data_IF_799923963334
#
_entry.id   IF_799923963334
#
_cell.length_a   1.000
_cell.length_b   1.000
_cell.length_c   1.000
_cell.angle_alpha   90.00
_cell.angle_beta   90.00
_cell.angle_gamma   90.00
#
_symmetry.space_group_name_H-M   'P 1'
#
loop_
_entity.id
_entity.type
_entity.pdbx_description
1 polymer ?
#
# COMPACT_ATOMS: atom_id res chain seq x y z
N UNK A 1 -17.92 4.36 -4.66
CA UNK A 1 -18.35 4.11 -5.87
C UNK A 1 -18.31 3.00 -6.92
N UNK A 2 -17.05 2.21 -6.63
CA UNK A 2 -16.84 0.68 -7.07
C UNK A 2 -17.70 0.03 -6.71
N UNK A 3 -18.53 0.04 -5.74
CA UNK A 3 -20.03 -0.89 -5.23
C UNK A 3 -21.22 -0.97 -6.30
N UNK A 4 -20.98 0.82 -7.25
CA UNK A 4 -22.59 0.88 -7.75
C UNK A 4 -21.99 0.84 -9.23
N UNK A 5 -20.73 1.35 -9.60
CA UNK A 5 -20.85 1.45 -11.20
C UNK A 5 -19.59 0.43 -11.72
N UNK A 6 -19.22 -0.66 -10.71
CA UNK A 6 -18.49 -1.32 -10.90
C UNK A 6 -17.05 -1.25 -11.76
N UNK A 7 -16.74 0.53 -11.92
CA UNK A 7 -15.90 1.22 -12.32
C UNK A 7 -14.69 1.49 -11.12
N UNK A 8 -13.65 1.61 -11.24
CA UNK A 8 -12.91 2.24 -10.31
C UNK A 8 -12.75 3.75 -10.66
N UNK A 9 -13.28 4.60 -10.70
CA UNK A 9 -12.73 6.09 -10.78
C UNK A 9 -11.95 6.70 -9.99
N UNK A 10 -10.55 7.10 -10.29
CA UNK A 10 -9.84 8.08 -9.42
C UNK A 10 -10.78 9.16 -9.52
N UNK A 11 -11.26 9.31 -7.91
CA UNK A 11 -12.08 10.74 -7.52
C UNK A 11 -10.04 11.44 -7.17
N UNK A 12 -9.63 11.51 -7.46
CA UNK A 12 -8.17 12.03 -7.14
C UNK A 12 -8.01 12.89 -8.42
N UNK A 13 -8.16 12.54 -9.33
CA UNK A 13 -7.86 12.77 -11.07
C UNK A 13 -8.98 13.91 -11.12
N UNK A 14 -10.29 13.24 -11.02
CA UNK A 14 -11.21 14.53 -11.20
C UNK A 14 -11.36 15.76 -10.12
N UNK A 15 -10.89 15.75 -9.14
CA UNK A 15 -10.80 16.62 -8.36
C UNK A 15 -9.82 17.39 -8.81
N UNK A 16 -8.24 16.66 -9.01
CA UNK A 16 -7.48 17.83 -9.27
C UNK A 16 -7.83 18.20 -10.77
N UNK A 17 -8.29 18.12 -11.78
CA UNK A 17 -8.58 18.75 -12.90
C UNK A 17 -9.75 19.32 -12.62
N UNK A 18 -10.67 19.37 -11.53
CA UNK A 18 -11.33 20.52 -11.43
C UNK A 18 -10.74 21.91 -10.53
N UNK A 19 -9.67 21.35 -9.19
CA UNK A 19 -8.56 22.21 -8.52
C UNK A 19 -7.99 23.00 -10.00
N UNK A 20 -7.55 22.22 -10.62
CA UNK A 20 -6.51 22.88 -11.74
C UNK A 20 -7.14 24.17 -12.67
N UNK A 21 -8.97 23.48 -13.03
CA UNK A 21 -9.45 24.76 -13.61
C UNK A 21 -9.70 25.75 -12.95
N UNK A 22 -10.17 25.82 -11.59
CA UNK A 22 -10.50 26.66 -10.52
C UNK A 22 -9.22 27.64 -10.45
N UNK A 23 -8.10 27.49 -10.65
CA UNK A 23 -6.88 27.71 -10.53
C UNK A 23 -5.91 27.54 -11.59
N UNK A 24 -5.82 28.37 -12.66
CA UNK A 24 -5.29 28.24 -13.40
C UNK A 24 -3.83 28.50 -13.29
N UNK A 25 -2.71 27.98 -13.16
CA UNK A 25 -1.15 28.19 -13.45
C UNK A 25 -0.48 28.23 -11.84
N UNK A 26 -1.35 27.80 -10.79
CA UNK A 26 -0.91 27.13 -9.68
C UNK A 26 -0.74 25.78 -9.53
N UNK A 27 0.21 25.17 -10.05
CA UNK A 27 0.25 23.40 -9.71
C UNK A 27 0.15 22.80 -7.78
N UNK A 28 0.51 23.85 -7.11
CA UNK A 28 0.25 23.79 -5.58
C UNK A 28 -0.71 23.64 -5.33
N UNK A 29 -1.94 24.89 -5.53
CA UNK A 29 -3.31 24.72 -5.32
C UNK A 29 -4.65 23.54 -6.05
N UNK A 30 -4.02 23.37 -7.03
CA UNK A 30 -4.80 22.36 -7.52
C UNK A 30 -4.00 20.86 -6.95
N UNK A 31 -3.11 20.45 -6.40
CA UNK A 31 -2.21 19.71 -5.30
C UNK A 31 -2.90 19.82 -3.79
N UNK A 32 -3.44 21.12 -3.44
CA UNK A 32 -3.75 20.99 -1.65
C UNK A 32 -5.84 20.91 -2.35
N UNK A 33 -6.15 20.98 -3.57
CA UNK A 33 -7.44 20.56 -3.60
C UNK A 33 -8.02 19.14 -3.51
N UNK A 34 -6.74 18.34 -4.34
CA UNK A 34 -6.69 16.98 -4.56
C UNK A 34 -6.65 16.19 -3.45
N UNK A 35 -5.68 16.94 -2.33
CA UNK A 35 -5.45 16.31 -1.14
C UNK A 35 -6.51 16.63 -0.12
N UNK A 36 -7.31 17.27 -0.32
CA UNK A 36 -8.56 17.80 0.99
C UNK A 36 -9.50 16.87 0.43
N UNK A 37 -9.63 16.92 -1.09
CA UNK A 37 -11.37 16.23 -1.28
C UNK A 37 -11.09 14.81 -1.24
N UNK A 38 -9.75 14.00 -1.76
CA UNK A 38 -9.98 12.11 -2.14
C UNK A 38 -9.30 11.94 -1.12
N UNK A 39 -8.28 12.11 -0.05
CA UNK A 39 -7.74 12.05 0.90
C UNK A 39 -8.67 12.22 2.10
N UNK A 40 -9.72 12.91 2.22
CA UNK A 40 -10.82 13.06 3.46
C UNK A 40 -12.02 11.99 2.85
N UNK A 41 -12.48 12.26 1.43
CA UNK A 41 -13.54 10.86 1.30
C UNK A 41 -12.78 9.47 1.28
N UNK A 42 -11.55 9.49 1.10
CA UNK A 42 -10.98 7.74 1.37
C UNK A 42 -10.73 7.73 2.60
N UNK A 43 -10.46 8.24 3.45
CA UNK A 43 -10.60 8.12 5.26
C UNK A 43 -11.88 7.92 5.90
N UNK A 44 -12.89 9.07 5.30
CA UNK A 44 -14.47 8.58 5.67
C UNK A 44 -15.26 7.33 5.38
N UNK A 45 -14.38 6.75 4.02
CA UNK A 45 -15.17 5.31 3.77
C UNK A 45 -14.34 4.39 4.26
N UNK A 46 -12.75 4.47 4.43
CA UNK A 46 -12.42 3.64 5.96
C UNK A 46 -13.02 3.46 7.17
N UNK A 47 -13.31 5.04 7.53
CA UNK A 47 -13.79 5.25 9.19
C UNK A 47 -15.75 4.25 9.08
N UNK A 48 -16.30 4.34 8.03
CA UNK A 48 -17.69 3.93 7.30
C UNK A 48 -17.34 1.98 7.55
N UNK A 49 -16.49 2.02 6.87
CA UNK A 49 -15.84 0.30 6.71
C UNK A 49 -15.54 -0.04 8.51
N UNK A 50 -15.16 0.55 9.00
CA UNK A 50 -15.18 0.06 10.30
C UNK A 50 -16.00 0.35 11.23
N UNK A 51 -16.63 1.06 10.82
CA UNK A 51 -17.67 1.46 12.06
C UNK A 51 -18.87 0.16 11.75
N UNK A 52 -18.97 -0.41 10.65
CA UNK A 52 -19.76 -1.57 9.94
C UNK A 52 -19.14 -2.95 10.46
N UNK A 53 -17.73 -3.02 10.67
CA UNK A 53 -17.36 -4.00 11.16
C UNK A 53 -17.49 -3.98 12.54
N UNK A 54 -17.46 -3.18 13.61
CA UNK A 54 -17.74 -3.08 14.52
C UNK A 54 -19.50 -3.47 15.33
N UNK A 55 -20.18 -3.02 14.16
CA UNK A 55 -21.45 -3.45 14.20
C UNK A 55 -21.73 -5.13 14.05
N UNK A 56 -20.58 -5.77 13.12
CA UNK A 56 -20.33 -7.12 13.35
C UNK A 56 -20.27 -7.95 14.38
N UNK A 57 -19.35 -6.98 15.36
CA UNK A 57 -18.85 -7.24 16.59
C UNK A 57 -19.35 -7.01 17.67
N UNK A 58 -20.55 -6.53 17.67
CA UNK A 58 -21.70 -6.08 18.35
C UNK A 58 -20.60 -4.94 19.52
N UNK A 59 -19.75 -4.39 19.06
CA UNK A 59 -19.00 -3.13 19.71
C UNK A 59 -20.00 -1.64 19.72
N UNK A 60 -20.25 -0.98 20.67
CA UNK A 60 -21.30 0.08 20.95
C UNK A 60 -20.48 1.13 19.75
N UNK A 61 -20.91 1.49 18.58
CA UNK A 61 -20.50 2.46 17.81
C UNK A 61 -20.36 4.12 18.08
N UNK A 62 -21.24 4.45 19.45
CA UNK A 62 -19.98 5.83 20.04
C UNK A 62 -18.67 5.85 20.70
N UNK A 63 -18.38 4.45 21.02
CA UNK A 63 -16.94 4.38 21.34
C UNK A 63 -15.93 4.19 20.50
N UNK A 64 -16.80 3.14 19.51
CA UNK A 64 -16.11 3.09 18.34
C UNK A 64 -15.48 4.31 17.30
N UNK A 65 -16.47 5.35 17.43
CA UNK A 65 -16.16 6.69 16.59
C UNK A 65 -15.27 7.13 17.38
N UNK A 66 -15.47 7.69 19.31
CA UNK A 66 -14.30 7.95 19.67
C UNK A 66 -13.11 7.67 19.83
N UNK A 67 -12.80 6.12 19.56
CA UNK A 67 -11.27 5.73 19.45
C UNK A 67 -10.62 6.14 18.06
N UNK A 68 -11.69 5.77 17.11
CA UNK A 68 -11.10 5.99 16.16
C UNK A 68 -10.67 7.19 15.87
N UNK A 69 -11.67 8.65 16.23
CA UNK A 69 -11.03 9.79 15.72
C UNK A 69 -9.89 10.22 16.76
N UNK A 70 -9.87 9.79 18.22
CA UNK A 70 -8.54 10.18 18.94
C UNK A 70 -7.37 8.90 18.28
N UNK A 71 -7.51 7.85 17.88
CA UNK A 71 -6.11 6.99 16.96
C UNK A 71 -5.99 8.19 15.77
N UNK A 72 -6.74 8.39 14.90
CA UNK A 72 -6.15 9.53 13.80
C UNK A 72 -5.42 10.57 14.14
N UNK A 73 -6.52 11.42 15.43
CA UNK A 73 -5.50 12.56 15.66
C UNK A 73 -3.88 12.67 16.54
N UNK A 74 -4.20 11.40 16.99
CA UNK A 74 -2.63 10.90 17.50
C UNK A 74 -1.82 10.39 16.35
N UNK A 75 -2.39 9.46 15.31
CA UNK A 75 -1.35 8.94 14.25
C UNK A 75 -1.12 9.91 13.35
N UNK A 76 -1.93 11.60 13.56
CA UNK A 76 -1.41 12.60 12.38
C UNK A 76 -0.12 13.00 13.13
N UNK A 77 -0.13 13.60 14.49
CA UNK A 77 0.69 13.84 15.10
C UNK A 77 2.04 13.66 15.48
N UNK A 78 1.95 11.89 15.34
CA UNK A 78 3.00 10.97 15.42
C UNK A 78 4.10 11.00 14.02
N UNK A 79 2.52 11.05 13.30
CA UNK A 79 3.16 11.18 11.46
C UNK A 79 3.88 12.69 11.13
N UNK A 80 3.62 13.91 12.03
CA UNK A 80 4.46 14.82 11.63
C UNK A 80 5.86 14.53 13.02
N UNK A 81 5.22 14.04 13.32
CA UNK A 81 7.06 14.21 14.72
C UNK A 81 7.84 13.04 13.17
N UNK A 82 7.63 11.73 12.86
CA UNK A 82 8.76 11.24 12.04
C UNK A 82 8.78 11.74 11.24
N UNK A 83 8.20 12.48 10.61
CA UNK A 83 8.19 13.68 9.24
C UNK A 83 9.61 14.33 9.09
N UNK A 84 9.18 15.32 10.05
CA UNK A 84 10.18 15.86 10.71
C UNK A 84 11.64 15.65 10.95
N UNK A 85 11.35 14.26 11.61
CA UNK A 85 12.37 13.65 12.21
C UNK A 85 13.75 13.27 10.81
N UNK A 86 12.62 12.47 10.20
CA UNK A 86 13.25 12.01 9.16
C UNK A 86 14.09 12.61 8.27
N UNK A 87 12.83 14.13 7.80
CA UNK A 87 13.74 15.25 6.73
C UNK A 87 14.69 15.85 7.31
N UNK A 88 14.84 15.76 8.50
CA UNK A 88 15.92 16.85 9.28
C UNK A 88 17.66 16.17 9.15
N UNK A 89 17.02 14.45 9.09
CA UNK A 89 18.17 13.47 9.22
C UNK A 89 18.88 12.81 7.93
N UNK A 90 18.03 12.87 6.69
CA UNK A 90 18.01 12.40 5.22
C UNK A 90 18.13 13.50 4.59
N UNK A 91 18.27 15.18 4.82
CA UNK A 91 17.74 15.82 3.85
C UNK A 91 18.79 15.75 2.73
N UNK A 92 20.12 15.89 2.78
CA UNK A 92 21.05 15.47 1.52
C UNK A 92 20.58 14.65 0.56
N UNK A 93 20.27 13.12 1.43
CA UNK A 93 19.62 11.92 0.51
C UNK A 93 18.63 12.00 -0.20
N UNK A 94 17.44 13.37 0.61
CA UNK A 94 15.95 13.12 -0.20
C UNK A 94 16.51 14.24 -1.40
N UNK A 95 17.39 15.28 -1.59
CA UNK A 95 17.42 16.04 -2.20
C UNK A 95 18.22 15.27 -3.71
N UNK A 96 19.11 14.28 -3.47
CA UNK A 96 19.45 13.74 -4.43
C UNK A 96 19.11 12.71 -5.60
N UNK A 97 19.45 12.75 -7.20
CA UNK A 97 18.43 12.12 -7.77
C UNK A 97 18.74 10.69 -7.83
N UNK A 98 19.81 10.21 -7.27
CA UNK A 98 19.80 8.86 -7.19
C UNK A 98 19.45 8.02 -6.12
N UNK A 99 19.34 8.81 -4.83
CA UNK A 99 18.49 8.45 -3.51
C UNK A 99 19.72 7.36 -2.65
N UNK A 100 18.62 6.80 -2.23
CA UNK A 100 19.24 5.41 -1.58
C UNK A 100 18.33 4.54 -1.79
N UNK A 101 18.66 3.33 -1.13
CA UNK A 101 17.71 1.71 -1.76
C UNK A 101 16.67 2.33 -1.03
N UNK A 102 16.66 3.00 0.38
CA UNK A 102 15.68 3.22 1.69
C UNK A 102 14.97 4.21 1.47
N UNK A 103 15.63 5.45 0.77
CA UNK A 103 14.78 6.74 0.97
C UNK A 103 15.43 7.36 -0.65
N UNK A 104 14.31 7.71 -1.17
CA UNK A 104 14.65 8.29 -2.50
C UNK A 104 13.67 9.55 -3.03
N UNK A 105 14.13 10.52 -3.43
CA UNK A 105 12.71 12.10 -3.59
C UNK A 105 12.37 11.47 -4.65
N UNK A 106 12.73 10.07 -6.02
CA UNK A 106 12.14 9.77 -7.10
C UNK A 106 11.15 8.88 -7.26
N UNK A 107 10.02 8.99 -7.04
CA UNK A 107 8.85 8.66 -7.16
C UNK A 107 8.70 7.47 -8.21
N UNK A 108 9.41 6.40 -7.40
CA UNK A 108 9.86 4.91 -8.63
C UNK A 108 8.16 4.45 -8.44
N UNK A 109 7.41 4.32 -7.81
CA UNK A 109 5.86 3.76 -7.90
C UNK A 109 5.05 3.99 -9.12
N UNK A 110 5.47 5.43 -10.18
CA UNK A 110 5.15 5.53 -11.71
C UNK A 110 5.47 4.76 -12.57
N UNK A 111 6.64 4.36 -12.94
CA UNK A 111 7.58 3.81 -13.38
C UNK A 111 6.85 2.09 -13.81
N UNK A 112 7.24 1.98 -12.55
CA UNK A 112 6.85 0.41 -12.46
C UNK A 112 5.13 0.38 -12.85
N UNK A 113 4.81 1.10 -12.22
CA UNK A 113 3.36 1.07 -12.49
C UNK A 113 2.68 1.20 -14.35
N UNK A 114 3.41 1.70 -14.54
CA UNK A 114 3.31 1.70 -16.15
C UNK A 114 3.87 0.05 -16.44
N UNK A 115 5.33 -0.06 -15.95
CA UNK A 115 5.59 -1.24 -16.68
C UNK A 115 4.57 -2.38 -16.49
N UNK A 116 3.96 -2.70 -15.56
CA UNK A 116 3.09 -3.61 -15.12
C UNK A 116 1.81 -3.59 -15.00
N UNK A 117 1.13 -2.30 -15.46
CA UNK A 117 -0.11 -2.14 -16.37
C UNK A 117 0.40 -2.46 -18.12
N UNK A 118 1.63 -1.80 -18.54
CA UNK A 118 1.66 -2.84 -19.45
C UNK A 118 1.69 -4.04 -20.12
N UNK A 119 2.01 -4.74 -19.27
CA UNK A 119 2.03 -6.17 -19.08
C UNK A 119 0.52 -6.95 -18.84
N UNK A 120 -0.29 -6.32 -18.39
CA UNK A 120 -1.90 -6.25 -18.17
C UNK A 120 -2.17 -6.95 -19.13
N UNK A 121 -1.62 -6.55 -20.28
CA UNK A 121 -2.70 -7.02 -21.40
C UNK A 121 -2.48 -8.32 -22.26
N UNK A 122 -1.25 -8.68 -21.55
CA UNK A 122 -0.34 -10.09 -22.17
C UNK A 122 -0.62 -11.22 -20.90
N UNK A 123 -0.91 -10.65 -19.89
CA UNK A 123 -1.24 -12.49 -18.89
C UNK A 123 -2.40 -12.77 -19.15
N UNK A 124 -3.99 -12.18 -19.50
CA UNK A 124 -4.60 -12.51 -19.58
C UNK A 124 -4.77 -14.01 -20.57
N UNK A 125 -3.87 -13.08 -21.94
CA UNK A 125 -3.51 -13.62 -23.28
C UNK A 125 -3.56 -16.10 -22.79
N UNK A 126 -2.76 -16.19 -21.50
CA UNK A 126 -2.34 -17.65 -21.35
C UNK A 126 -3.81 -18.33 -20.69
N UNK A 127 -4.37 -17.83 -20.08
CA UNK A 127 -4.87 -17.73 -19.24
C UNK A 127 -6.63 -18.36 -20.20
N UNK A 128 -6.81 -17.51 -20.56
CA UNK A 128 -7.84 -17.29 -21.91
C UNK A 128 -7.59 -18.81 -22.72
N UNK A 129 -6.34 -18.87 -22.87
CA UNK A 129 -5.76 -20.04 -23.85
C UNK A 129 -5.85 -21.35 -23.68
N UNK A 130 -5.15 -21.20 -21.99
CA UNK A 130 -4.74 -22.59 -21.15
C UNK A 130 -6.48 -22.93 -21.08
N UNK A 131 -8.00 -22.04 -20.73
CA UNK A 131 -9.08 -22.57 -20.62
C UNK A 131 -9.68 -23.14 -21.86
N UNK A 132 -9.24 -22.89 -22.91
CA UNK A 132 -9.56 -23.68 -24.16
C UNK A 132 -8.53 -25.06 -24.52
N UNK A 133 -7.85 -25.01 -24.37
CA UNK A 133 -7.11 -26.67 -23.91
C UNK A 133 -7.77 -26.93 -23.00
N UNK A 134 -7.83 -26.56 -21.79
CA UNK A 134 -8.37 -27.76 -20.66
C UNK A 134 -9.64 -27.20 -19.81
N UNK A 135 -10.91 -27.02 -20.51
CA UNK A 135 -12.16 -27.13 -19.46
C UNK A 135 -12.58 -27.52 -18.29
N UNK A 136 -11.68 -29.07 -18.01
CA UNK A 136 -12.28 -29.55 -16.68
C UNK A 136 -11.71 -28.43 -15.64
N UNK A 137 -10.72 -27.76 -15.36
CA UNK A 137 -10.07 -27.02 -14.26
C UNK A 137 -10.79 -25.88 -13.99
N UNK A 138 -11.87 -25.56 -14.14
CA UNK A 138 -12.49 -24.72 -13.42
C UNK A 138 -12.37 -23.37 -13.46
N UNK A 139 -11.12 -22.88 -14.52
CA UNK A 139 -10.22 -21.89 -14.57
C UNK A 139 -11.15 -20.45 -14.19
N UNK A 140 -12.12 -20.89 -14.90
CA UNK A 140 -13.30 -19.23 -14.75
C UNK A 140 -13.62 -18.52 -13.69
N UNK A 141 -13.02 -19.30 -12.57
CA UNK A 141 -12.90 -18.57 -11.32
C UNK A 141 -12.07 -17.67 -10.77
N UNK A 142 -10.86 -17.53 -11.72
CA UNK A 142 -9.89 -16.85 -11.78
C UNK A 142 -10.09 -15.21 -12.35
N UNK A 143 -9.84 -13.86 -11.51
CA UNK A 143 -10.13 -12.92 -12.14
C UNK A 143 -9.31 -12.75 -12.15
N UNK A 144 -8.57 -12.83 -13.60
CA UNK A 144 -7.12 -12.52 -14.28
C UNK A 144 -6.81 -11.21 -14.07
N UNK A 145 -8.09 -10.49 -14.62
CA UNK A 145 -8.09 -9.01 -14.61
C UNK A 145 -7.45 -8.49 -13.24
N UNK A 146 -8.04 -8.79 -11.97
CA UNK A 146 -7.55 -8.43 -10.62
C UNK A 146 -6.47 -8.62 -10.26
N UNK A 147 -5.72 -10.10 -10.63
CA UNK A 147 -3.95 -10.58 -10.65
C UNK A 147 -3.33 -9.70 -10.94
N UNK A 148 -3.49 -8.96 -12.15
CA UNK A 148 -2.50 -8.26 -13.18
C UNK A 148 -2.60 -6.97 -12.23
N UNK A 149 -3.85 -6.47 -11.72
CA UNK A 149 -4.01 -5.07 -10.78
C UNK A 149 -2.94 -5.10 -9.53
N UNK A 150 -3.10 -6.43 -8.91
CA UNK A 150 -2.04 -6.76 -7.80
C UNK A 150 -0.68 -7.19 -8.05
N UNK A 151 -1.03 -7.00 -9.15
CA UNK A 151 0.86 -7.58 -9.10
C UNK A 151 1.35 -6.07 -9.99
N UNK A 152 0.62 -4.99 -10.03
CA UNK A 152 1.44 -4.08 -10.45
C UNK A 152 1.49 -2.58 -9.26
N UNK A 153 0.32 -3.13 -8.40
CA UNK A 153 1.08 -3.02 -6.80
C UNK A 153 1.80 -3.46 -5.99
N UNK A 154 2.62 -4.55 -6.42
CA UNK A 154 3.92 -5.20 -5.98
C UNK A 154 4.99 -4.69 -6.28
N UNK A 155 5.76 -3.87 -7.01
CA UNK A 155 6.77 -3.53 -7.34
C UNK A 155 7.31 -2.02 -7.04
N UNK A 156 6.44 -1.64 -5.73
CA UNK A 156 6.99 -0.33 -5.01
C UNK A 156 8.08 -1.16 -4.01
N UNK A 157 9.27 -0.87 -3.75
CA UNK A 157 9.55 -0.86 -2.43
C UNK A 157 10.39 -2.79 -2.55
N UNK A 158 10.46 -3.07 -0.62
CA UNK A 158 11.17 -4.06 -0.28
C UNK A 158 9.96 -4.95 -0.03
N UNK A 159 9.63 -5.37 -1.33
CA UNK A 159 8.33 -6.20 -1.26
C UNK A 159 8.31 -7.57 -0.62
N UNK A 160 8.88 -7.78 0.35
CA UNK A 160 9.28 -9.60 1.38
C UNK A 160 7.57 -9.12 1.89
N UNK A 161 6.71 -8.42 2.00
CA UNK A 161 5.39 -8.82 2.68
C UNK A 161 4.16 -9.44 2.11
N UNK A 162 4.59 -9.64 0.54
CA UNK A 162 3.66 -9.95 -0.44
C UNK A 162 3.56 -11.71 0.19
N UNK A 163 4.82 -12.87 0.57
CA UNK A 163 4.94 -13.95 0.37
C UNK A 163 4.23 -14.41 1.64
N UNK A 164 4.56 -13.15 2.78
CA UNK A 164 4.28 -13.66 4.21
C UNK A 164 2.92 -12.98 3.88
N UNK A 165 2.06 -12.75 3.75
CA UNK A 165 0.32 -12.31 3.13
C UNK A 165 0.01 -13.86 2.98
N UNK A 166 0.77 -14.38 1.59
CA UNK A 166 0.41 -15.35 0.98
C UNK A 166 0.19 -16.40 1.80
N UNK A 167 1.01 -16.86 2.86
CA UNK A 167 0.94 -17.56 3.75
C UNK A 167 0.38 -17.71 4.83
N UNK A 168 0.05 -16.17 5.32
CA UNK A 168 -0.86 -16.13 6.64
C UNK A 168 -2.06 -15.96 6.22
N UNK A 169 -2.59 -16.18 4.44
CA UNK A 169 -3.87 -16.37 4.20
C UNK A 169 -4.33 -17.80 3.82
N UNK A 170 -3.06 -18.43 3.98
CA UNK A 170 -3.42 -20.22 3.61
C UNK A 170 -2.99 -20.72 4.52
N UNK A 171 -2.58 -19.84 5.88
CA UNK A 171 -2.63 -20.11 7.66
C UNK A 171 -4.43 -19.90 7.80
N UNK A 172 -4.61 -19.09 7.88
CA UNK A 172 -6.19 -18.22 8.33
C UNK A 172 -7.28 -19.14 7.32
N UNK A 173 -6.82 -19.45 5.92
CA UNK A 173 -8.24 -19.34 5.43
C UNK A 173 -8.19 -21.50 5.39
N UNK A 174 -6.89 -22.12 5.21
CA UNK A 174 -7.12 -23.50 5.02
C UNK A 174 -6.85 -24.30 6.27
N UNK A 175 -5.76 -23.71 7.29
CA UNK A 175 -5.61 -24.38 8.74
C UNK A 175 -6.40 -24.12 9.78
N UNK A 176 -6.78 -22.69 10.14
CA UNK A 176 -7.59 -22.09 11.00
C UNK A 176 -8.93 -22.53 10.30
N UNK A 177 -9.25 -22.20 9.62
CA UNK A 177 -10.83 -22.31 9.15
C UNK A 177 -11.27 -23.69 8.95
N UNK A 178 -10.45 -24.88 8.39
CA UNK A 178 -10.71 -26.41 8.82
C UNK A 178 -10.59 -27.00 9.72
N UNK A 179 -9.58 -26.62 10.75
CA UNK A 179 -9.18 -27.77 11.98
C UNK A 179 -9.59 -26.66 13.26
N UNK A 180 -10.17 -25.19 13.38
CA UNK A 180 -10.19 -24.78 14.94
C UNK A 180 -11.32 -23.73 14.04
N UNK A 181 -12.37 -24.03 13.32
CA UNK A 181 -13.83 -23.19 13.24
C UNK A 181 -14.14 -22.53 14.52
N UNK A 182 -14.16 -22.94 15.60
CA UNK A 182 -14.77 -22.19 16.33
C UNK A 182 -13.74 -20.88 17.53
N UNK A 183 -12.22 -21.32 17.43
CA UNK A 183 -11.23 -19.98 17.29
C UNK A 183 -11.24 -19.18 15.96
N UNK A 184 -11.44 -19.35 15.02
CA UNK A 184 -11.27 -18.91 13.83
C UNK A 184 -12.51 -17.51 13.85
N UNK A 185 -13.93 -18.21 14.43
CA UNK A 185 -15.27 -17.33 14.37
C UNK A 185 -15.00 -16.22 15.59
N UNK A 186 -14.29 -16.65 17.06
CA UNK A 186 -14.45 -15.85 17.98
C UNK A 186 -13.24 -14.74 17.92
N UNK A 187 -12.16 -15.22 17.36
CA UNK A 187 -10.52 -14.85 17.37
C UNK A 187 -10.10 -14.29 16.56
N UNK A 188 -10.64 -14.53 14.87
CA UNK A 188 -9.69 -14.23 14.07
C UNK A 188 -9.59 -12.54 14.04
N UNK A 189 -10.83 -11.64 14.18
CA UNK A 189 -11.07 -10.21 14.53
C UNK A 189 -9.41 -9.49 15.40
N UNK A 190 -9.41 -10.34 16.14
CA UNK A 190 -8.31 -9.49 17.13
C UNK A 190 -6.89 -9.95 16.68
N UNK A 191 -6.86 -11.19 16.39
CA UNK A 191 -5.62 -11.64 15.68
C UNK A 191 -5.17 -10.49 14.35
N UNK A 192 -5.58 -10.79 13.70
CA UNK A 192 -5.94 -9.55 12.75
C UNK A 192 -5.30 -8.26 13.31
N UNK A 193 -6.04 -7.31 14.13
CA UNK A 193 -6.15 -5.99 14.86
C UNK A 193 -4.62 -5.99 15.47
N UNK A 194 -4.20 -7.38 16.11
CA UNK A 194 -2.81 -7.32 16.83
C UNK A 194 -1.50 -7.46 15.45
N UNK A 195 -2.00 -8.74 14.68
CA UNK A 195 -1.07 -8.87 13.32
C UNK A 195 -0.49 -7.07 12.91
N UNK A 196 -1.75 -6.52 12.69
CA UNK A 196 -1.61 -5.54 11.96
C UNK A 196 -0.95 -4.55 12.79
N UNK A 197 -1.48 -4.11 14.08
CA UNK A 197 -0.40 -3.45 14.88
C UNK A 197 0.66 -3.78 14.88
N UNK A 198 0.99 -5.12 14.96
CA UNK A 198 2.24 -5.63 15.26
C UNK A 198 3.48 -5.71 13.63
N UNK A 199 2.85 -5.48 13.15
CA UNK A 199 3.41 -4.97 11.85
C UNK A 199 4.22 -3.18 11.91
N UNK A 200 3.07 -2.10 11.99
CA UNK A 200 3.24 -0.98 12.40
C UNK A 200 4.34 -0.96 13.23
N UNK A 201 4.06 -1.23 14.40
CA UNK A 201 5.02 -1.02 15.62
C UNK A 201 6.70 -1.52 15.14
N UNK A 202 6.56 -2.57 14.46
CA UNK A 202 7.67 -3.13 14.41
C UNK A 202 8.76 -2.08 12.96
N UNK A 203 7.80 -1.90 12.31
CA UNK A 203 8.06 -0.41 10.91
C UNK A 203 8.31 0.76 11.96
N UNK A 204 8.06 1.24 12.53
CA UNK A 204 8.37 2.39 13.36
C UNK A 204 9.83 2.02 13.68
N UNK A 205 10.06 1.03 15.16
CA UNK A 205 11.26 0.65 15.43
C UNK A 205 12.32 0.71 14.14
N UNK A 206 12.05 -0.35 13.22
CA UNK A 206 12.80 -0.29 12.00
C UNK A 206 13.48 1.16 11.12
N UNK A 207 12.07 1.60 11.34
CA UNK A 207 12.25 3.53 10.82
C UNK A 207 13.92 4.23 11.78
N UNK A 208 13.59 3.80 12.74
CA UNK A 208 14.18 4.73 13.47
C UNK A 208 15.92 3.80 14.15
N UNK A 209 15.65 2.81 13.90
CA UNK A 209 16.97 2.30 14.29
C UNK A 209 17.95 1.56 13.46
N UNK A 210 17.29 1.52 12.00
CA UNK A 210 17.67 0.47 10.99
C UNK A 210 18.04 1.46 9.45
N UNK A 211 16.50 1.99 8.97
CA UNK A 211 16.68 3.05 8.38
C UNK A 211 17.13 4.24 8.24
N UNK A 212 17.59 4.61 9.21
CA UNK A 212 18.11 5.82 9.81
C UNK A 212 17.43 7.31 9.70
N UNK A 213 15.74 6.52 10.30
CA UNK A 213 15.00 8.01 10.83
C UNK A 213 15.87 8.72 12.12
N UNK A 214 16.67 7.82 12.46
CA UNK A 214 17.46 8.84 13.89
C UNK A 214 18.77 9.42 13.46
N UNK A 215 19.14 9.29 11.98
CA UNK A 215 20.77 9.83 11.51
C UNK A 215 21.45 8.85 10.74
N UNK A 216 21.76 7.82 11.65
CA UNK A 216 22.40 6.34 11.31
C UNK A 216 21.59 5.52 10.85
N UNK A 217 22.14 5.28 9.46
CA UNK A 217 21.77 3.85 8.91
C UNK A 217 22.73 2.83 8.81
N UNK A 218 21.83 1.60 9.15
CA UNK A 218 22.86 0.18 9.09
C UNK A 218 22.56 -0.44 7.81
N UNK A 219 23.50 -0.66 7.12
CA UNK A 219 23.55 -1.35 5.84
C UNK A 219 23.92 -2.89 6.29
N UNK A 220 22.53 -3.54 5.55
CA UNK A 220 22.90 -4.95 5.54
C UNK A 220 23.89 -5.35 5.09
N UNK A 221 24.71 -6.54 4.82
CA UNK A 221 25.61 -7.36 4.19
C UNK A 221 25.04 -7.48 3.04
N UNK A 222 26.09 -7.99 2.25
CA UNK A 222 25.28 -7.99 0.64
C UNK A 222 25.34 -9.94 0.74
N UNK A 223 24.17 -10.04 -0.06
CA UNK A 223 23.67 -11.85 0.49
C UNK A 223 23.07 -12.08 -1.24
N UNK A 224 22.52 -12.94 -1.33
CA UNK A 224 21.92 -13.45 -2.84
C UNK A 224 21.00 -12.58 -3.13
N UNK A 225 20.01 -12.33 -2.04
CA UNK A 225 18.41 -11.68 -1.96
C UNK A 225 19.23 -10.00 -1.89
N UNK A 226 20.29 -9.29 -1.67
CA UNK A 226 20.92 -7.96 -1.25
C UNK A 226 22.37 -7.80 -2.13
N UNK A 227 21.57 -7.44 -3.40
CA UNK A 227 23.04 -7.53 -4.85
C UNK A 227 23.18 -6.05 -4.60
N UNK A 228 24.69 -6.04 -4.58
CA UNK A 228 25.55 -4.33 -4.86
C UNK A 228 24.78 -4.08 -5.95
N UNK A 229 23.86 -2.89 -6.29
CA UNK A 229 23.76 -1.84 -6.99
C UNK A 229 22.19 -1.61 -6.91
N UNK A 230 20.99 -1.65 -7.88
CA UNK A 230 20.09 -1.22 -8.37
C UNK A 230 19.42 -2.80 -8.09
N UNK A 231 18.33 -2.61 -7.15
CA UNK A 231 17.95 -3.95 -7.44
C UNK A 231 16.79 -4.45 -8.76
N UNK A 232 16.40 -3.22 -9.23
CA UNK A 232 15.70 -3.19 -10.94
C UNK A 232 16.69 -3.59 -11.35
N UNK A 233 17.74 -3.32 -11.40
CA UNK A 233 19.08 -3.41 -12.60
C UNK A 233 18.54 -2.01 -13.99
N UNK A 234 17.57 -1.05 -13.66
CA UNK A 234 17.18 0.06 -14.00
C UNK A 234 18.29 1.05 -13.96
N UNK A 235 19.26 1.14 -14.96
CA UNK A 235 20.02 2.52 -15.09
C UNK A 235 19.14 3.77 -15.09
N UNK A 236 19.63 4.73 -13.80
CA UNK A 236 18.91 5.86 -13.32
C UNK A 236 19.16 7.02 -14.64
N UNK A 237 18.33 7.96 -15.31
CA UNK A 237 18.36 8.78 -15.99
C UNK A 237 19.57 9.48 -15.90
N UNK A 238 20.23 10.01 -16.50
CA UNK A 238 21.40 10.81 -16.73
C UNK A 238 20.44 12.18 -16.17
N UNK A 239 21.49 12.81 -15.38
CA UNK A 239 21.00 14.07 -14.79
C UNK A 239 21.00 15.26 -15.97
N UNK A 240 20.14 15.80 -15.80
CA UNK A 240 19.85 16.89 -17.00
C UNK A 240 20.72 18.14 -16.51
N UNK A 241 22.14 18.19 -17.44
CA UNK A 241 22.73 20.16 -16.43
C UNK A 241 21.96 20.95 -17.24
#
# INVERSE_FOLDING_TARGET
MTAVTGFHSSGSTLCQMLGSALVPGNARASLYFGLYSSNSVAQGSLMVKDLKLGQYTKVPPRALFALQAVGTLLGSVLNLVVMNSIVSSQREVLLDVEGTNLWSGYVQSYNTQAIAQGDGLLVPLPFYIGHHFWPNLCLNQIVTPEMCRCLGYLSVGINSSVFVSFLLAIYAQFYLRRKRSTFFRKYNYLMAAALDGGTDFMIFISTFTINGGAGKQYLFPNWALNPKGHYDYCVPLPKFE
#
